data_IF_985410814241
#
_entry.id   IF_985410814241
#
_cell.length_a   1.000
_cell.length_b   1.000
_cell.length_c   1.000
_cell.angle_alpha   90.00
_cell.angle_beta   90.00
_cell.angle_gamma   90.00
#
_symmetry.space_group_name_H-M   'P 1'
#
loop_
_entity.id
_entity.type
_entity.pdbx_description
1 polymer ?
#
# COMPACT_ATOMS: atom_id res chain seq x y z
N UNK A 1 57.88 5.47 67.56
CA UNK A 1 56.89 6.80 67.34
C UNK A 1 56.37 7.40 65.61
N UNK A 2 54.76 6.71 65.12
CA UNK A 2 54.35 7.02 64.52
C UNK A 2 54.70 6.97 62.59
N UNK A 3 53.93 6.31 61.79
CA UNK A 3 53.52 6.42 60.52
C UNK A 3 52.86 7.17 60.40
N UNK A 4 52.27 8.34 59.26
CA UNK A 4 51.60 8.00 58.15
C UNK A 4 52.53 7.99 56.74
N UNK A 5 51.68 6.97 55.57
CA UNK A 5 50.69 7.17 55.33
C UNK A 5 50.36 7.81 53.74
N UNK A 6 50.41 7.66 52.56
CA UNK A 6 49.79 7.91 51.20
C UNK A 6 49.61 7.19 50.34
N UNK A 7 48.39 6.61 50.18
CA UNK A 7 48.12 5.62 48.82
C UNK A 7 48.19 6.63 47.61
N UNK A 8 48.60 6.34 46.71
CA UNK A 8 47.61 6.42 45.07
C UNK A 8 47.46 5.15 44.30
N UNK A 9 45.99 5.67 44.26
CA UNK A 9 45.14 4.57 44.02
C UNK A 9 45.27 3.82 42.13
N UNK A 10 45.07 3.00 42.10
CA UNK A 10 45.31 2.25 40.64
C UNK A 10 43.76 2.73 39.94
N UNK A 11 43.72 2.90 38.44
CA UNK A 11 42.41 3.39 37.81
C UNK A 11 43.05 2.34 36.56
N UNK A 12 43.19 0.62 35.77
CA UNK A 12 42.89 0.30 34.96
C UNK A 12 41.18 0.29 34.46
N UNK A 13 40.88 0.97 33.80
CA UNK A 13 39.63 0.89 32.73
C UNK A 13 39.60 -0.21 32.08
N UNK A 14 38.71 -1.39 32.34
CA UNK A 14 38.76 -2.80 31.58
C UNK A 14 37.21 -1.90 30.60
N UNK A 15 37.15 -1.61 29.44
CA UNK A 15 36.07 -1.87 28.56
C UNK A 15 36.08 -3.34 28.47
N UNK A 16 34.61 -3.87 28.60
CA UNK A 16 34.03 -5.08 28.81
C UNK A 16 33.04 -4.52 27.20
N UNK A 17 33.89 -5.58 25.91
CA UNK A 17 33.28 -5.44 25.24
C UNK A 17 31.75 -6.49 25.15
N UNK A 18 30.53 -6.23 25.24
CA UNK A 18 28.88 -6.63 25.47
C UNK A 18 28.75 -7.03 24.03
N UNK A 19 29.47 -8.13 23.54
CA UNK A 19 28.77 -9.04 22.39
C UNK A 19 27.04 -9.32 22.52
N UNK A 20 25.92 -8.33 22.18
CA UNK A 20 25.25 -8.54 22.15
C UNK A 20 25.05 -9.80 21.13
N UNK A 21 23.92 -10.72 21.44
CA UNK A 21 23.64 -12.01 20.99
C UNK A 21 23.09 -11.53 19.51
N UNK A 22 23.51 -12.21 18.61
CA UNK A 22 22.41 -12.28 16.97
C UNK A 22 21.61 -12.90 17.31
N UNK A 23 19.91 -12.44 17.36
CA UNK A 23 19.16 -13.75 17.30
C UNK A 23 19.23 -14.86 16.22
N UNK A 24 18.70 -15.90 16.35
CA UNK A 24 18.75 -16.66 15.40
C UNK A 24 18.08 -16.64 14.55
N UNK A 25 18.30 -16.52 12.91
CA UNK A 25 18.16 -15.74 11.29
C UNK A 25 16.85 -17.28 11.99
N UNK A 26 15.58 -16.87 11.61
CA UNK A 26 14.45 -17.84 11.49
C UNK A 26 14.64 -17.54 10.09
N UNK A 27 15.20 -19.35 9.55
CA UNK A 27 15.52 -19.20 8.27
C UNK A 27 13.84 -19.45 7.63
N UNK A 28 13.86 -18.63 6.48
CA UNK A 28 13.25 -18.22 5.50
C UNK A 28 12.59 -19.76 5.07
N UNK A 29 11.21 -19.97 4.97
CA UNK A 29 10.49 -21.13 4.05
C UNK A 29 11.53 -21.15 3.27
N UNK A 30 12.49 -22.60 2.92
CA UNK A 30 13.12 -22.70 1.21
C UNK A 30 11.38 -22.86 0.19
N UNK A 31 11.62 -21.97 -1.12
CA UNK A 31 10.58 -21.83 -1.58
C UNK A 31 10.08 -23.22 -2.48
N UNK A 32 9.10 -23.41 -2.46
CA UNK A 32 8.07 -24.01 -3.01
C UNK A 32 8.27 -23.40 -4.41
N UNK A 33 9.13 -23.04 -5.13
CA UNK A 33 9.07 -22.19 -6.05
C UNK A 33 7.77 -22.21 -7.30
N UNK A 34 7.52 -22.85 -7.14
CA UNK A 34 6.42 -22.71 -8.52
C UNK A 34 4.47 -22.12 -7.52
N UNK A 35 4.70 -22.27 -6.36
CA UNK A 35 3.31 -21.70 -5.61
C UNK A 35 3.50 -20.02 -4.98
N UNK A 36 4.77 -19.65 -4.79
CA UNK A 36 5.12 -18.09 -4.29
C UNK A 36 6.17 -17.53 -5.04
N UNK A 37 6.04 -16.08 -5.27
CA UNK A 37 7.10 -15.22 -5.73
C UNK A 37 7.69 -14.31 -4.25
N UNK A 38 9.28 -14.60 -3.71
CA UNK A 38 10.04 -14.32 -2.13
C UNK A 38 10.25 -12.84 -2.84
N UNK A 39 9.78 -11.88 -2.15
CA UNK A 39 10.36 -10.31 -2.09
C UNK A 39 11.47 -10.45 -1.22
N UNK A 40 12.60 -10.10 -1.40
CA UNK A 40 13.99 -10.20 -0.14
C UNK A 40 13.88 -8.72 0.22
N UNK A 41 13.50 -8.08 -0.24
CA UNK A 41 13.72 -6.27 0.12
C UNK A 41 12.79 -6.89 1.27
N UNK A 42 11.85 -7.06 1.58
CA UNK A 42 10.30 -7.03 2.68
C UNK A 42 10.94 -8.13 3.53
N UNK A 43 11.06 -9.28 2.83
CA UNK A 43 11.22 -10.96 3.69
C UNK A 43 9.64 -11.69 3.35
N UNK A 44 9.55 -10.94 2.38
CA UNK A 44 7.68 -11.46 2.38
C UNK A 44 7.42 -12.31 1.48
N UNK A 45 6.71 -12.94 1.05
CA UNK A 45 6.13 -13.97 -0.38
C UNK A 45 4.44 -13.60 -0.61
N UNK A 46 4.69 -14.14 -1.79
CA UNK A 46 3.02 -13.40 -2.69
C UNK A 46 2.83 -14.77 -3.55
N UNK A 47 1.61 -15.25 -2.95
CA UNK A 47 1.20 -16.31 -4.06
C UNK A 47 0.93 -15.99 -5.57
N UNK A 48 1.01 -17.38 -6.47
CA UNK A 48 0.69 -17.04 -7.50
C UNK A 48 -0.29 -15.97 -7.94
N UNK A 49 -1.29 -16.49 -7.56
CA UNK A 49 -2.65 -15.42 -8.07
C UNK A 49 -2.22 -13.63 -7.75
N UNK A 50 -1.52 -13.35 -6.35
CA UNK A 50 -1.87 -11.94 -6.48
C UNK A 50 -0.37 -11.53 -7.57
N UNK A 51 0.79 -12.41 -7.76
CA UNK A 51 1.92 -12.03 -8.61
C UNK A 51 1.63 -11.60 -10.25
N UNK A 52 0.50 -12.66 -10.09
CA UNK A 52 -0.47 -12.46 -11.96
C UNK A 52 -0.73 -10.97 -11.56
N UNK A 53 -1.66 -10.81 -10.63
CA UNK A 53 -2.27 -9.17 -10.76
C UNK A 53 -1.16 -8.48 -10.89
N UNK A 54 -0.26 -8.31 -9.72
CA UNK A 54 0.26 -7.12 -9.48
C UNK A 54 1.66 -7.09 -10.75
N UNK A 55 2.33 -8.21 -11.92
CA UNK A 55 2.42 -7.85 -12.83
C UNK A 55 2.40 -7.60 -13.67
N UNK A 56 0.69 -7.67 -13.99
CA UNK A 56 -0.40 -7.36 -14.74
C UNK A 56 -0.19 -5.84 -14.86
N UNK A 57 -0.69 -5.09 -13.22
CA UNK A 57 -1.47 -3.93 -13.00
C UNK A 57 -0.14 -2.96 -12.52
N UNK A 58 0.94 -2.85 -13.05
CA UNK A 58 1.73 -2.08 -12.84
C UNK A 58 3.22 -2.44 -11.35
N UNK A 59 2.99 -3.52 -10.93
CA UNK A 59 4.29 -3.87 -9.66
C UNK A 59 4.25 -3.28 -9.04
N UNK A 60 5.83 -3.11 -9.03
CA UNK A 60 6.16 -2.57 -7.80
C UNK A 60 5.94 -0.74 -7.99
N UNK A 61 5.94 -0.37 -8.91
CA UNK A 61 5.68 1.65 -9.03
C UNK A 61 4.55 1.55 -8.61
N UNK A 62 3.32 1.00 -8.42
CA UNK A 62 2.17 1.33 -8.28
C UNK A 62 1.75 1.03 -7.42
N UNK A 63 1.52 -0.66 -7.06
CA UNK A 63 1.42 -1.68 -5.88
C UNK A 63 2.10 -1.50 -4.63
N UNK A 64 3.84 -1.29 -4.87
CA UNK A 64 4.85 -1.90 -3.90
C UNK A 64 4.96 -2.98 -3.83
N UNK A 65 5.73 -2.60 -2.71
CA UNK A 65 6.30 -4.10 -2.13
C UNK A 65 5.26 -4.85 -0.70
N UNK A 66 5.31 -5.72 -0.72
CA UNK A 66 4.45 -6.75 0.06
C UNK A 66 5.45 -6.17 1.48
N UNK A 67 3.73 -6.26 2.41
CA UNK A 67 4.40 -6.53 4.36
C UNK A 67 3.41 -7.68 4.73
N UNK A 68 2.99 -7.76 4.58
CA UNK A 68 2.52 -9.34 4.73
C UNK A 68 2.52 -10.54 3.83
N UNK A 69 2.14 -11.64 4.55
CA UNK A 69 1.42 -12.88 4.15
C UNK A 69 -0.02 -12.39 3.99
N UNK A 70 -0.20 -13.68 3.20
CA UNK A 70 -1.76 -13.65 3.54
C UNK A 70 -2.55 -14.32 4.53
N UNK A 71 -3.15 -13.41 5.13
CA UNK A 71 -4.04 -13.80 6.57
C UNK A 71 -5.58 -13.46 6.24
N UNK A 72 -6.06 -14.01 7.65
CA UNK A 72 -7.73 -13.62 7.55
C UNK A 72 -8.05 -12.54 8.80
N UNK A 73 -8.49 -11.41 7.95
CA UNK A 73 -8.42 -10.48 8.95
C UNK A 73 -9.43 -10.60 9.98
N UNK A 74 -9.96 -9.43 10.95
CA UNK A 74 -11.14 -9.66 12.12
C UNK A 74 -12.56 -9.41 11.08
N UNK A 75 -12.52 -9.29 10.25
CA UNK A 75 -13.98 -9.64 9.03
C UNK A 75 -13.71 -10.89 8.94
N UNK A 76 -13.08 -11.61 8.94
CA UNK A 76 -13.20 -13.40 7.85
C UNK A 76 -12.58 -12.81 6.63
N UNK A 77 -12.10 -12.15 6.13
CA UNK A 77 -11.43 -12.05 4.69
C UNK A 77 -10.29 -11.78 4.68
N UNK A 78 -9.61 -12.62 3.56
CA UNK A 78 -8.56 -12.88 3.61
C UNK A 78 -8.01 -12.02 2.97
N UNK A 79 -6.98 -11.67 2.98
CA UNK A 79 -6.11 -9.93 2.80
C UNK A 79 -4.43 -10.29 2.86
N UNK A 80 -3.66 -9.39 2.10
CA UNK A 80 -2.46 -9.25 2.12
C UNK A 80 -1.87 -7.94 1.46
N UNK A 81 -1.64 -7.09 2.85
CA UNK A 81 -1.15 -6.03 2.75
C UNK A 81 0.22 -5.68 1.99
N UNK A 82 0.36 -4.75 0.77
CA UNK A 82 1.10 -3.79 0.21
C UNK A 82 1.35 -2.29 0.80
N UNK A 83 2.88 -1.88 0.47
CA UNK A 83 2.94 -0.46 0.38
C UNK A 83 2.02 0.22 0.04
N UNK A 84 1.40 0.02 -1.06
CA UNK A 84 0.43 1.03 -1.37
C UNK A 84 -0.71 0.64 -1.89
N UNK A 85 -1.16 -0.88 -1.63
CA UNK A 85 -2.26 -1.43 -1.82
C UNK A 85 -3.10 -2.55 -0.48
N UNK A 86 -4.04 -3.12 -0.64
CA UNK A 86 -4.38 -3.82 0.25
C UNK A 86 -5.12 -5.09 -0.88
N UNK A 87 -5.03 -6.48 -0.84
CA UNK A 87 -5.31 -6.96 -1.51
C UNK A 87 -6.36 -7.44 -1.11
N UNK A 88 -8.01 -8.06 -1.62
CA UNK A 88 -8.66 -8.88 -0.94
C UNK A 88 -8.71 -10.27 -1.69
N UNK A 89 -9.00 -11.22 -0.97
CA UNK A 89 -9.24 -12.61 -1.89
C UNK A 89 -10.57 -13.04 -1.26
N UNK A 90 -11.09 -13.50 -2.67
CA UNK A 90 -13.21 -13.87 -2.46
C UNK A 90 -12.42 -14.78 -3.40
N UNK A 91 -12.48 -16.62 -2.43
CA UNK A 91 -12.43 -17.84 -3.44
C UNK A 91 -13.69 -18.05 -3.61
N UNK A 92 -14.61 -18.00 -2.38
CA UNK A 92 -16.17 -17.74 -2.93
C UNK A 92 -16.62 -17.13 -4.08
N UNK A 93 -15.86 -16.22 -4.30
CA UNK A 93 -16.83 -15.61 -5.43
C UNK A 93 -16.70 -16.09 -6.67
N UNK A 94 -17.38 -15.92 -8.20
CA UNK A 94 -17.32 -15.81 -9.68
C UNK A 94 -15.65 -15.66 -9.23
N UNK A 95 -14.55 -16.25 -10.88
CA UNK A 95 -13.59 -16.28 -10.66
C UNK A 95 -12.98 -14.88 -11.04
N UNK A 96 -13.66 -14.17 -11.70
CA UNK A 96 -13.39 -12.31 -12.35
C UNK A 96 -13.32 -11.96 -11.38
N UNK A 97 -13.79 -12.13 -9.81
CA UNK A 97 -14.16 -11.44 -8.58
C UNK A 97 -13.48 -11.50 -7.48
N UNK A 98 -12.99 -12.99 -7.50
CA UNK A 98 -11.90 -13.88 -7.02
C UNK A 98 -10.29 -12.84 -6.41
N UNK A 99 -10.23 -12.14 -6.89
CA UNK A 99 -9.11 -10.64 -6.26
C UNK A 99 -9.88 -9.58 -6.71
N UNK A 100 -10.00 -8.20 -5.89
CA UNK A 100 -9.67 -7.00 -5.45
C UNK A 100 -8.45 -6.27 -4.87
N UNK A 101 -8.39 -5.13 -4.94
CA UNK A 101 -7.92 -4.39 -3.66
C UNK A 101 -8.96 -3.49 -3.72
N UNK A 102 -8.59 -3.24 -1.94
CA UNK A 102 -9.49 -2.64 -1.47
C UNK A 102 -10.09 -1.61 -1.97
N UNK A 103 -11.46 -0.92 -1.50
CA UNK A 103 -11.99 0.14 -2.61
C UNK A 103 -11.79 1.62 -0.86
N UNK A 104 -9.94 1.46 -0.81
CA UNK A 104 -9.53 2.54 -0.12
C UNK A 104 -10.12 3.78 -0.27
N UNK A 105 -10.12 4.22 -1.48
CA UNK A 105 -10.74 5.75 -1.95
C UNK A 105 -12.42 6.13 -1.87
N UNK A 106 -12.83 5.25 -1.86
CA UNK A 106 -14.34 5.10 -1.26
C UNK A 106 -14.34 5.22 -0.09
N UNK A 107 -13.72 4.11 0.88
CA UNK A 107 -13.79 4.48 2.72
C UNK A 107 -13.16 5.94 3.06
N UNK A 108 -12.16 6.68 2.35
CA UNK A 108 -11.67 7.89 2.58
C UNK A 108 -12.72 8.82 2.27
N UNK A 109 -13.46 8.95 1.23
CA UNK A 109 -14.17 9.83 1.06
C UNK A 109 -15.62 9.42 1.31
N UNK A 110 -16.26 8.37 2.59
CA UNK A 110 -17.46 8.49 2.78
C UNK A 110 -17.87 9.47 3.96
N UNK A 111 -18.96 10.09 3.29
CA UNK A 111 -19.70 10.74 3.91
C UNK A 111 -19.15 12.70 3.36
N UNK A 112 -18.56 12.53 2.40
CA UNK A 112 -17.80 13.68 1.90
C UNK A 112 -18.79 14.09 0.87
N UNK A 113 -18.86 15.57 0.98
CA UNK A 113 -20.49 16.10 -0.18
C UNK A 113 -19.72 17.62 -0.87
N UNK A 114 -18.29 17.80 -0.93
CA UNK A 114 -18.13 19.20 -1.75
C UNK A 114 -19.07 18.62 -3.01
N UNK A 115 -18.75 19.83 -4.16
CA UNK A 115 -19.34 19.61 -5.31
C UNK A 115 -18.89 18.32 -6.53
N UNK A 116 -17.27 18.34 -5.95
CA UNK A 116 -16.67 17.44 -6.95
C UNK A 116 -16.97 15.97 -6.63
N UNK A 117 -17.96 15.69 -5.60
CA UNK A 117 -18.65 14.25 -5.16
C UNK A 117 -19.90 14.31 -5.70
N UNK A 118 -20.30 15.27 -6.07
CA UNK A 118 -21.72 15.78 -6.67
C UNK A 118 -21.93 14.93 -7.86
N UNK A 119 -23.02 13.33 -8.04
CA UNK A 119 -22.87 12.84 -9.05
C UNK A 119 -23.82 13.82 -10.67
N UNK A 120 -22.77 13.21 -11.47
CA UNK A 120 -23.22 13.91 -12.58
C UNK A 120 -24.00 13.10 -13.78
N UNK A 121 -24.90 13.41 -14.23
CA UNK A 121 -25.98 13.45 -15.43
C UNK A 121 -25.14 12.65 -16.68
N UNK A 122 -24.33 13.41 -17.00
CA UNK A 122 -23.53 13.30 -18.12
C UNK A 122 -22.25 13.81 -18.01
N UNK A 123 -21.34 13.63 -18.98
CA UNK A 123 -19.67 14.40 -19.45
C UNK A 123 -20.11 15.57 -19.29
N UNK A 124 -19.59 16.63 -18.35
CA UNK A 124 -19.27 17.69 -18.45
C UNK A 124 -18.44 18.24 -19.50
N UNK A 125 -17.41 17.74 -20.56
CA UNK A 125 -16.77 18.26 -21.39
C UNK A 125 -16.80 16.62 -22.20
N UNK A 126 -16.64 17.04 -23.20
CA UNK A 126 -16.86 15.89 -24.49
C UNK A 126 -15.27 15.14 -24.28
N UNK A 127 -13.92 16.17 -23.94
CA UNK A 127 -12.76 15.30 -23.99
C UNK A 127 -12.77 14.43 -22.61
N UNK A 128 -13.76 14.43 -22.04
CA UNK A 128 -13.33 13.15 -20.61
C UNK A 128 -14.22 12.29 -21.39
N UNK A 129 -13.72 11.15 -20.25
CA UNK A 129 -14.60 10.07 -20.24
C UNK A 129 -15.46 9.94 -19.18
N UNK A 130 -16.56 9.97 -19.63
CA UNK A 130 -17.72 9.56 -18.84
C UNK A 130 -17.75 7.87 -18.04
N UNK A 131 -18.45 7.68 -17.18
CA UNK A 131 -18.66 6.40 -16.49
C UNK A 131 -19.66 6.70 -15.28
N UNK A 132 -20.73 6.17 -16.59
CA UNK A 132 -22.18 6.35 -15.90
C UNK A 132 -22.29 5.25 -14.72
N UNK A 133 -21.69 3.80 -14.46
CA UNK A 133 -21.18 3.11 -13.22
C UNK A 133 -20.91 4.11 -11.88
N UNK A 134 -20.48 5.81 -12.19
CA UNK A 134 -20.34 5.94 -11.02
C UNK A 134 -20.22 7.33 -10.57
N UNK A 135 -21.08 8.28 -12.36
CA UNK A 135 -21.74 9.21 -11.89
C UNK A 135 -20.90 10.25 -12.13
N UNK A 136 -19.20 9.65 -12.60
CA UNK A 136 -18.23 10.73 -13.00
C UNK A 136 -17.21 10.76 -14.07
N UNK A 137 -16.61 11.95 -14.20
CA UNK A 137 -15.62 11.88 -15.58
C UNK A 137 -13.91 12.11 -15.35
N UNK A 138 -13.54 11.17 -16.06
CA UNK A 138 -11.81 11.26 -16.23
C UNK A 138 -11.25 12.00 -17.07
N UNK A 139 -10.18 13.02 -16.95
CA UNK A 139 -9.51 13.81 -18.41
C UNK A 139 -8.20 14.15 -17.74
N UNK A 140 -7.57 14.51 -19.03
CA UNK A 140 -6.48 15.27 -18.56
C UNK A 140 -4.99 14.51 -18.32
N UNK A 141 -4.14 14.34 -17.14
CA UNK A 141 -3.40 13.81 -16.64
C UNK A 141 -3.73 12.75 -15.93
N UNK A 142 -4.79 12.45 -14.82
CA UNK A 142 -5.13 11.40 -14.39
C UNK A 142 -6.08 10.39 -15.42
N UNK A 143 -6.23 10.76 -16.59
CA UNK A 143 -6.89 9.67 -17.41
C UNK A 143 -5.54 8.92 -18.30
N UNK A 144 -4.81 9.54 -18.73
CA UNK A 144 -3.34 9.09 -18.63
C UNK A 144 -3.06 8.20 -18.25
N UNK A 145 -2.91 8.57 -16.38
CA UNK A 145 -2.52 7.34 -15.40
C UNK A 145 -3.03 5.93 -15.17
N UNK A 146 -4.34 6.60 -15.06
CA UNK A 146 -5.09 5.20 -14.91
C UNK A 146 -5.52 4.61 -15.98
N UNK A 147 -5.64 5.32 -17.45
CA UNK A 147 -5.33 3.85 -18.79
C UNK A 147 -4.21 3.47 -18.43
N UNK A 148 -3.05 3.62 -17.99
CA UNK A 148 -1.62 3.41 -18.75
C UNK A 148 -0.91 2.43 -17.40
N UNK A 149 -1.44 2.88 -16.41
CA UNK A 149 -1.05 2.18 -14.68
C UNK A 149 -1.50 0.96 -14.22
N UNK A 150 -2.85 1.18 -14.71
CA UNK A 150 -3.59 -0.37 -14.04
C UNK A 150 -5.54 0.19 -14.18
N UNK A 151 -5.56 1.27 -14.66
CA UNK A 151 -7.39 1.59 -14.87
C UNK A 151 -8.00 1.05 -13.90
N UNK A 152 -8.83 -0.12 -14.22
CA UNK A 152 -10.27 -0.62 -13.55
C UNK A 152 -9.76 -1.08 -12.42
N UNK A 153 -9.20 -2.44 -12.68
CA UNK A 153 -8.64 -3.47 -11.50
C UNK A 153 -8.16 -2.81 -10.47
N UNK A 154 -7.08 -1.54 -10.52
CA UNK A 154 -6.28 -1.38 -9.92
C UNK A 154 -6.73 0.00 -9.05
N UNK A 155 -7.30 1.03 -9.85
CA UNK A 155 -7.98 2.61 -9.33
C UNK A 155 -9.48 2.56 -9.10
N UNK A 156 -10.25 1.67 -9.94
CA UNK A 156 -11.65 1.54 -9.90
C UNK A 156 -12.29 3.08 -10.86
N UNK A 157 -13.55 3.02 -10.40
CA UNK A 157 -14.10 4.44 -11.37
C UNK A 157 -14.06 5.68 -10.62
N UNK A 158 -13.66 6.59 -10.88
CA UNK A 158 -13.66 8.00 -10.26
C UNK A 158 -14.77 8.03 -9.61
N UNK A 159 -14.51 8.55 -8.47
CA UNK A 159 -15.48 9.32 -7.51
C UNK A 159 -15.66 10.92 -7.10
N UNK A 160 -14.68 11.14 -8.02
CA UNK A 160 -14.83 12.31 -7.63
C UNK A 160 -14.48 13.34 -8.99
N UNK A 161 -14.63 14.79 -9.33
CA UNK A 161 -14.20 15.12 -10.13
C UNK A 161 -12.72 15.64 -10.08
N UNK A 162 -12.06 16.33 -10.76
CA UNK A 162 -10.58 16.74 -10.71
C UNK A 162 -11.15 18.20 -9.81
N UNK A 163 -10.18 18.14 -8.63
CA UNK A 163 -10.51 19.67 -7.71
C UNK A 163 -9.09 19.94 -6.89
N UNK A 164 -9.05 21.36 -6.26
CA UNK A 164 -7.78 21.54 -5.74
C UNK A 164 -8.37 21.26 -4.26
N UNK A 165 -6.67 20.97 -3.55
CA UNK A 165 -7.30 19.80 -2.25
C UNK A 165 -5.88 20.42 -1.48
N UNK A 166 -6.17 21.13 -0.31
CA UNK A 166 -4.91 21.12 0.66
C UNK A 166 -4.48 20.16 0.90
N UNK A 167 -3.22 19.95 1.21
CA UNK A 167 -2.45 18.88 2.25
C UNK A 167 -2.00 19.47 2.54
N UNK A 168 -1.72 19.07 4.26
CA UNK A 168 -1.26 19.72 5.33
C UNK A 168 -0.26 19.40 5.50
N UNK A 169 0.07 17.65 5.13
CA UNK A 169 1.71 17.41 5.59
C UNK A 169 2.86 17.66 4.75
N UNK A 170 2.21 18.12 3.45
CA UNK A 170 3.12 18.79 2.57
C UNK A 170 3.10 20.76 2.22
N UNK A 171 2.01 21.12 3.26
CA UNK A 171 1.95 22.49 3.23
C UNK A 171 1.24 23.23 2.04
N UNK A 172 1.37 22.14 0.80
CA UNK A 172 0.47 23.12 -0.55
C UNK A 172 -0.87 22.65 -0.92
N UNK A 173 -1.76 23.20 -2.19
CA UNK A 173 -2.57 22.65 -2.67
C UNK A 173 -1.93 21.51 -3.83
N UNK A 174 -2.65 20.88 -4.04
CA UNK A 174 -2.83 19.95 -5.15
C UNK A 174 -4.00 19.83 -5.80
N UNK A 175 -3.91 19.38 -7.41
CA UNK A 175 -5.26 18.74 -8.14
C UNK A 175 -5.27 17.18 -7.28
N UNK A 176 -6.17 17.12 -6.99
CA UNK A 176 -6.30 15.91 -6.78
C UNK A 176 -7.65 14.95 -7.84
N UNK A 177 -8.19 13.86 -7.70
CA UNK A 177 -9.47 13.15 -8.18
C UNK A 177 -8.95 12.08 -7.44
N UNK A 178 -10.31 11.36 -6.65
CA UNK A 178 -10.30 10.24 -5.90
C UNK A 178 -11.37 9.39 -6.94
N UNK A 179 -10.64 8.19 -6.75
CA UNK A 179 -11.34 6.85 -7.19
C UNK A 179 -11.19 5.82 -6.43
N UNK A 180 -12.35 4.61 -6.76
CA UNK A 180 -13.05 4.03 -5.55
C UNK A 180 -11.65 3.57 -5.28
N UNK A 181 -10.73 2.84 -5.57
CA UNK A 181 -9.43 2.17 -4.69
C UNK A 181 -8.06 3.47 -4.42
N UNK A 182 -8.27 4.32 -4.71
CA UNK A 182 -6.85 5.49 -4.69
C UNK A 182 -7.77 6.75 -4.77
#
# INVERSE_FOLDING_TARGET
MHRPALLMAALLAVVALLATPTPPAVAAPTSQADAFAFFPQTGHNVGMQIKRFFDANGGLDILGLPLTEVFVDGSGLQVQYFERARFELRPTNPPASHLSLTRLGATLTEGRSEPAFAWLATSPDPARDFFPQSGHSLGGAFRWFWQTRGALPVFGYPISEEFQEWNPQAGQVYLVQYFERA
#
